data_IF_106891101906
#
_entry.id   IF_106891101906
#
_cell.length_a   1.000
_cell.length_b   1.000
_cell.length_c   1.000
_cell.angle_alpha   90.00
_cell.angle_beta   90.00
_cell.angle_gamma   90.00
#
_symmetry.space_group_name_H-M   'P 1'
#
loop_
_entity.id
_entity.type
_entity.pdbx_description
1 polymer ?
#
# COMPACT_ATOMS: atom_id res chain seq x y z
N UNK A 1 33.63 10.39 -8.02
CA UNK A 1 33.74 9.04 -7.81
C UNK A 1 34.75 8.95 -6.56
N UNK A 2 33.46 9.15 -5.57
CA UNK A 2 34.01 9.05 -4.17
C UNK A 2 33.39 7.89 -3.52
N UNK A 3 32.18 7.57 -4.38
CA UNK A 3 31.61 6.62 -3.85
C UNK A 3 31.33 4.76 -3.22
N UNK A 4 31.87 4.29 -4.38
CA UNK A 4 31.85 2.68 -4.41
C UNK A 4 32.92 2.41 -3.62
N UNK A 5 34.23 2.61 -3.14
CA UNK A 5 35.43 2.34 -2.96
C UNK A 5 34.95 2.86 -1.18
N UNK A 6 34.57 3.34 -0.84
CA UNK A 6 34.36 4.02 0.34
C UNK A 6 33.02 3.17 1.07
N UNK A 7 32.36 2.97 0.07
CA UNK A 7 30.73 2.19 0.71
C UNK A 7 31.87 0.36 0.92
N UNK A 8 32.42 -0.03 -0.11
CA UNK A 8 32.80 -1.09 0.23
C UNK A 8 33.69 -1.26 1.36
N UNK A 9 35.24 -0.06 1.84
CA UNK A 9 35.57 -0.07 3.20
C UNK A 9 34.37 -0.28 4.20
N UNK A 10 33.00 0.23 4.04
CA UNK A 10 32.15 0.42 5.11
C UNK A 10 31.29 -1.20 5.30
N UNK A 11 31.48 -1.47 4.34
CA UNK A 11 30.55 -2.92 4.50
C UNK A 11 31.50 -3.94 4.69
N UNK A 12 32.66 -4.08 4.50
CA UNK A 12 33.56 -4.56 4.76
C UNK A 12 33.81 -4.54 6.45
N UNK A 13 33.92 -3.59 7.27
CA UNK A 13 34.05 -3.16 8.51
C UNK A 13 32.22 -3.58 9.17
N UNK A 14 31.61 -3.40 8.38
CA UNK A 14 30.26 -3.71 9.21
C UNK A 14 30.02 -5.50 9.30
N UNK A 15 30.54 -5.94 8.22
CA UNK A 15 30.46 -7.61 7.71
C UNK A 15 31.38 -7.81 9.34
N UNK A 16 32.44 -7.37 9.66
CA UNK A 16 33.18 -7.64 10.82
C UNK A 16 32.88 -7.41 11.81
N UNK A 17 32.15 -6.94 11.82
CA UNK A 17 31.07 -6.43 13.25
C UNK A 17 29.96 -7.46 13.50
N UNK A 18 29.71 -8.00 12.00
CA UNK A 18 28.42 -8.79 12.49
C UNK A 18 29.03 -10.21 12.35
N UNK A 19 29.96 -10.63 12.10
CA UNK A 19 31.08 -11.54 12.59
C UNK A 19 31.65 -11.55 14.18
N UNK A 20 31.64 -10.80 15.03
CA UNK A 20 32.37 -10.50 15.91
C UNK A 20 31.28 -11.88 17.13
N UNK A 21 32.27 -12.41 17.54
CA UNK A 21 31.56 -12.69 18.96
C UNK A 21 31.33 -12.64 20.01
N UNK A 22 30.17 -11.90 20.12
CA UNK A 22 29.63 -10.97 21.63
C UNK A 22 29.70 -11.82 22.33
N UNK A 23 29.72 -12.98 22.89
CA UNK A 23 29.86 -13.60 24.25
C UNK A 23 31.64 -13.38 24.51
N UNK A 24 32.44 -13.19 24.12
CA UNK A 24 33.26 -12.44 24.36
C UNK A 24 33.75 -11.05 25.20
N UNK A 25 33.09 -10.59 24.83
CA UNK A 25 32.87 -8.80 25.18
C UNK A 25 32.37 -8.80 26.70
N UNK A 26 33.12 -8.01 27.26
CA UNK A 26 32.86 -7.58 28.58
C UNK A 26 31.33 -6.79 28.36
N UNK A 27 30.34 -6.85 29.48
CA UNK A 27 29.62 -5.94 29.71
C UNK A 27 29.77 -4.38 28.95
N UNK A 28 30.54 -3.96 29.38
CA UNK A 28 31.02 -2.41 28.81
C UNK A 28 31.33 -2.15 28.06
N UNK A 29 31.98 -3.66 27.00
CA UNK A 29 32.17 -3.41 25.62
C UNK A 29 30.98 -3.49 24.81
N UNK A 30 30.08 -4.46 25.23
CA UNK A 30 29.14 -4.61 24.61
C UNK A 30 28.14 -3.12 24.44
N UNK A 31 27.84 -2.52 25.12
CA UNK A 31 27.26 -1.33 25.83
C UNK A 31 27.62 -0.42 25.03
N UNK A 32 29.21 0.01 24.71
CA UNK A 32 29.61 0.29 24.29
C UNK A 32 29.59 0.55 22.92
N UNK A 33 29.58 -0.59 22.17
CA UNK A 33 29.59 -1.10 20.62
C UNK A 33 28.19 -0.99 20.34
N UNK A 34 26.83 -1.31 20.95
CA UNK A 34 25.64 -0.73 20.75
C UNK A 34 25.57 0.74 20.42
N UNK A 35 25.90 1.53 21.33
CA UNK A 35 26.72 3.23 21.39
C UNK A 35 27.03 3.74 20.01
N UNK A 36 27.86 2.56 19.47
CA UNK A 36 28.56 3.18 18.35
C UNK A 36 28.01 2.91 17.26
N UNK A 37 26.99 1.31 17.16
CA UNK A 37 26.24 0.88 16.05
C UNK A 37 25.28 2.01 15.76
N UNK A 38 24.33 2.47 17.02
CA UNK A 38 23.43 3.72 16.71
C UNK A 38 24.02 4.70 16.46
N UNK A 39 25.36 5.38 16.34
CA UNK A 39 26.08 6.57 15.95
C UNK A 39 26.35 6.32 14.72
N UNK A 40 26.57 5.36 13.91
CA UNK A 40 27.16 5.12 12.89
C UNK A 40 25.76 5.28 11.97
N UNK A 41 24.37 4.43 12.29
CA UNK A 41 23.13 4.54 11.81
C UNK A 41 22.73 5.98 11.15
N UNK A 42 22.64 7.02 12.24
CA UNK A 42 22.27 7.96 12.47
C UNK A 42 23.04 9.16 10.90
N UNK A 43 24.53 8.78 11.20
CA UNK A 43 25.55 9.53 9.90
C UNK A 43 24.39 8.57 8.51
N UNK A 44 24.35 7.30 8.45
CA UNK A 44 24.21 6.28 7.33
C UNK A 44 22.76 7.19 6.50
N UNK A 45 21.55 7.00 7.49
CA UNK A 45 20.48 7.91 7.81
C UNK A 45 20.40 9.12 7.15
N UNK A 46 21.09 9.70 7.35
CA UNK A 46 21.72 11.59 7.12
C UNK A 46 22.03 11.19 5.71
N UNK A 47 22.60 10.76 4.70
CA UNK A 47 23.42 10.13 4.08
C UNK A 47 22.42 10.17 2.86
N UNK A 48 21.25 9.14 3.48
CA UNK A 48 20.64 8.35 2.76
C UNK A 48 19.12 9.17 2.39
N UNK A 49 18.72 9.73 3.62
CA UNK A 49 17.71 10.77 3.37
C UNK A 49 18.17 11.68 2.38
N UNK A 50 19.60 12.78 2.25
CA UNK A 50 20.16 13.86 1.56
C UNK A 50 19.89 13.13 0.24
N UNK A 51 20.12 11.51 -0.56
CA UNK A 51 20.53 11.40 -1.90
C UNK A 51 18.71 10.90 -2.04
N UNK A 52 17.81 10.60 -1.35
CA UNK A 52 16.16 10.47 -1.45
C UNK A 52 15.96 11.37 -2.14
N UNK A 53 16.08 12.70 -1.21
CA UNK A 53 15.17 13.65 -0.92
C UNK A 53 15.79 14.37 -2.75
N UNK A 54 17.35 14.09 -2.91
CA UNK A 54 17.60 14.75 -4.36
C UNK A 54 16.97 14.14 -5.86
N UNK A 55 16.49 12.22 -5.48
CA UNK A 55 16.72 11.61 -6.21
C UNK A 55 15.04 11.75 -6.69
N UNK A 56 14.22 12.29 -5.64
CA UNK A 56 12.61 12.97 -5.73
C UNK A 56 12.72 14.18 -6.19
N UNK A 57 13.20 14.91 -6.14
CA UNK A 57 13.58 16.55 -6.53
C UNK A 57 13.83 16.20 -8.02
N UNK A 58 14.05 15.18 -8.42
CA UNK A 58 14.98 15.39 -9.65
C UNK A 58 14.43 14.35 -10.51
N UNK A 59 13.03 13.34 -9.97
CA UNK A 59 12.08 12.80 -10.58
C UNK A 59 12.90 11.16 -11.36
N UNK A 60 14.15 10.97 -10.91
CA UNK A 60 15.39 10.41 -11.30
C UNK A 60 14.71 8.69 -11.45
N UNK A 61 14.09 8.59 -10.49
CA UNK A 61 13.46 6.67 -10.78
C UNK A 61 12.05 6.68 -11.45
N UNK A 62 11.22 7.72 -11.38
CA UNK A 62 10.26 7.76 -12.40
C UNK A 62 10.96 7.83 -13.99
N UNK A 63 12.07 8.44 -14.58
CA UNK A 63 12.42 8.21 -15.58
C UNK A 63 12.86 7.37 -16.24
N UNK A 64 13.63 6.78 -15.20
CA UNK A 64 14.93 5.40 -15.45
C UNK A 64 14.25 4.22 -15.26
N UNK A 65 13.26 3.77 -14.09
CA UNK A 65 12.68 2.84 -13.95
C UNK A 65 11.06 2.76 -13.69
N UNK A 66 10.87 4.32 -14.24
CA UNK A 66 8.97 4.07 -14.01
C UNK A 66 8.63 4.30 -13.04
N UNK A 67 9.20 4.08 -11.66
CA UNK A 67 8.75 3.80 -10.16
C UNK A 67 9.12 5.27 -9.32
N UNK A 68 7.95 6.09 -8.64
CA UNK A 68 8.06 7.29 -7.99
C UNK A 68 9.29 6.70 -6.80
N UNK A 69 9.90 7.75 -6.40
CA UNK A 69 11.11 7.24 -5.55
C UNK A 69 10.62 6.15 -4.41
N UNK A 70 9.81 6.38 -3.50
CA UNK A 70 9.23 5.12 -2.14
C UNK A 70 9.41 3.70 -2.96
N UNK A 71 8.38 4.04 -3.99
CA UNK A 71 8.03 2.56 -4.68
C UNK A 71 9.10 1.77 -4.95
N UNK A 72 10.09 2.77 -5.61
CA UNK A 72 11.42 2.26 -6.55
C UNK A 72 12.47 1.74 -5.40
N UNK A 73 12.53 2.70 -4.11
CA UNK A 73 13.09 2.21 -3.11
C UNK A 73 12.39 0.75 -1.98
N UNK A 74 10.97 1.04 -2.25
CA UNK A 74 10.77 -0.04 -0.97
C UNK A 74 10.72 -1.75 -2.19
N UNK A 75 11.30 -1.44 -3.52
CA UNK A 75 10.76 -2.55 -4.23
C UNK A 75 12.82 -3.27 -4.40
N UNK A 76 13.35 -1.99 -4.91
CA UNK A 76 15.14 -2.30 -4.98
C UNK A 76 15.63 -2.82 -3.73
N UNK A 77 16.07 -2.19 -2.69
CA UNK A 77 16.40 -2.13 -1.61
C UNK A 77 15.31 -3.04 -0.45
N UNK A 78 14.25 -3.68 -0.65
CA UNK A 78 13.72 -4.79 0.01
C UNK A 78 12.99 -4.17 1.41
N UNK A 79 12.96 -3.10 1.59
CA UNK A 79 12.18 -2.57 2.65
C UNK A 79 10.85 -2.67 2.15
N UNK A 80 9.95 -2.24 3.23
CA UNK A 80 8.35 -2.08 3.26
C UNK A 80 8.24 -0.80 2.70
N UNK A 81 6.96 -0.60 1.90
CA UNK A 81 6.36 0.29 1.15
C UNK A 81 6.29 1.43 1.96
N UNK A 82 5.90 0.88 3.59
CA UNK A 82 5.58 2.08 4.74
C UNK A 82 6.63 2.55 4.99
N UNK A 83 7.80 1.81 5.00
CA UNK A 83 9.03 2.08 5.64
C UNK A 83 9.71 3.22 4.43
N UNK A 84 9.56 2.99 3.10
CA UNK A 84 9.99 3.09 1.90
C UNK A 84 9.74 4.57 2.15
N UNK A 85 8.36 5.30 2.49
CA UNK A 85 7.63 6.05 2.21
C UNK A 85 7.78 7.08 3.61
N UNK A 86 8.00 6.63 5.06
CA UNK A 86 8.46 7.33 6.11
C UNK A 86 10.24 7.71 5.76
N UNK A 87 10.98 7.12 5.09
CA UNK A 87 12.16 8.07 4.84
C UNK A 87 12.25 8.54 4.01
N UNK A 88 11.45 9.05 2.65
CA UNK A 88 11.44 9.67 2.08
C UNK A 88 10.47 11.05 2.34
N UNK A 89 9.25 10.64 3.31
CA UNK A 89 9.11 11.91 3.55
C UNK A 89 9.58 12.80 4.58
N UNK A 90 10.47 11.99 5.59
CA UNK A 90 11.59 12.83 6.35
C UNK A 90 12.45 13.29 5.58
N UNK A 91 13.17 12.96 4.22
CA UNK A 91 14.34 12.95 3.62
C UNK A 91 13.42 14.50 3.10
N UNK A 92 12.24 14.53 2.62
CA UNK A 92 11.95 16.01 1.84
C UNK A 92 11.64 17.04 2.65
N UNK A 93 10.92 16.11 3.75
CA UNK A 93 11.14 17.53 4.83
C UNK A 93 12.16 18.42 5.77
N UNK A 94 13.32 17.57 5.67
CA UNK A 94 14.13 17.80 6.33
C UNK A 94 14.80 18.86 4.80
N UNK A 95 14.70 18.64 3.73
CA UNK A 95 14.78 19.53 2.37
C UNK A 95 14.53 20.41 2.61
N UNK A 96 13.30 20.97 2.97
CA UNK A 96 11.90 21.79 2.17
C UNK A 96 11.63 22.88 3.47
N UNK A 97 11.03 21.91 5.01
CA UNK A 97 10.41 22.54 5.58
C UNK A 97 11.24 22.34 7.15
N UNK A 98 12.23 21.61 7.37
CA UNK A 98 12.78 21.37 8.73
C UNK A 98 14.34 21.51 8.62
N UNK A 99 14.96 22.69 8.21
CA UNK A 99 16.08 23.02 7.99
C UNK A 99 17.39 22.84 9.13
N UNK A 100 16.80 23.12 10.32
CA UNK A 100 17.45 22.37 12.11
C UNK A 100 17.35 20.73 12.39
N UNK A 101 16.21 20.05 12.08
CA UNK A 101 16.30 18.97 11.78
C UNK A 101 17.72 18.09 10.82
N UNK A 102 17.38 18.74 9.38
CA UNK A 102 18.69 18.25 9.10
C UNK A 102 19.65 18.43 9.18
N UNK A 103 20.47 19.87 9.79
CA UNK A 103 21.74 20.12 10.57
C UNK A 103 22.13 19.11 11.33
N UNK A 104 20.96 18.46 12.55
CA UNK A 104 21.01 17.70 13.50
C UNK A 104 20.74 16.39 13.03
N UNK A 105 20.48 15.89 12.17
CA UNK A 105 20.42 14.50 11.95
C UNK A 105 22.02 14.38 11.13
N UNK A 106 22.30 15.72 10.33
CA UNK A 106 23.62 15.34 9.47
C UNK A 106 24.79 15.16 10.45
N UNK A 107 24.66 16.02 11.74
CA UNK A 107 25.74 16.14 12.79
C UNK A 107 25.28 14.69 13.98
N UNK A 108 24.49 14.04 13.71
CA UNK A 108 24.22 12.65 14.44
C UNK A 108 23.91 13.20 15.48
N UNK A 109 23.36 14.83 15.57
CA UNK A 109 22.58 14.74 17.10
C UNK A 109 21.18 14.18 17.26
N UNK A 110 20.68 14.28 16.19
CA UNK A 110 18.98 13.68 16.21
C UNK A 110 19.14 12.08 15.32
N UNK A 111 18.91 11.26 15.86
CA UNK A 111 18.23 10.28 14.79
C UNK A 111 16.49 10.13 14.15
N UNK A 112 16.85 8.72 13.27
CA UNK A 112 15.43 9.01 12.30
C UNK A 112 14.26 8.91 12.85
N UNK A 113 14.13 8.24 13.86
CA UNK A 113 12.56 8.41 14.74
C UNK A 113 12.44 9.29 15.69
N UNK A 114 13.42 10.38 15.92
CA UNK A 114 13.12 11.64 16.26
C UNK A 114 13.12 12.72 14.81
N UNK A 115 13.48 12.68 14.19
CA UNK A 115 13.25 13.33 12.76
C UNK A 115 12.01 13.23 12.03
N UNK A 116 11.31 11.54 12.00
CA UNK A 116 10.34 11.34 11.76
C UNK A 116 9.32 12.22 12.57
N UNK A 117 9.13 12.20 13.94
CA UNK A 117 8.40 12.42 14.95
C UNK A 117 8.03 14.25 14.27
N UNK A 118 9.06 15.03 14.44
CA UNK A 118 9.36 16.29 13.40
C UNK A 118 8.69 16.23 12.43
N UNK A 119 8.85 15.64 11.44
CA UNK A 119 7.90 15.52 9.94
C UNK A 119 7.05 15.32 9.93
N UNK A 120 6.25 14.18 10.82
CA UNK A 120 4.96 13.88 10.97
C UNK A 120 4.12 15.24 11.58
N UNK A 121 4.45 16.22 12.25
CA UNK A 121 4.14 16.86 13.23
C UNK A 121 4.00 18.02 12.30
N UNK A 122 4.98 18.65 11.37
CA UNK A 122 4.58 19.52 10.39
C UNK A 122 4.01 19.42 9.51
N UNK A 123 2.88 20.38 8.87
CA UNK A 123 2.30 20.59 7.42
C UNK A 123 1.98 21.95 7.07
N UNK A 124 1.68 22.26 5.73
CA UNK A 124 1.90 23.25 5.61
C UNK A 124 1.58 24.71 5.98
N UNK A 125 0.43 24.34 6.72
CA UNK A 125 0.13 25.82 7.42
C UNK A 125 0.40 26.24 8.66
N UNK A 126 1.66 25.81 8.94
CA UNK A 126 3.01 25.82 10.28
C UNK A 126 3.70 25.89 10.10
N UNK A 127 4.31 25.46 8.94
CA UNK A 127 5.86 25.33 8.46
C UNK A 127 6.62 26.32 9.03
N UNK A 128 6.20 27.60 8.94
CA UNK A 128 6.86 29.01 9.25
C UNK A 128 6.85 29.19 10.66
N UNK A 129 6.17 28.94 11.57
CA UNK A 129 5.95 28.98 12.48
C UNK A 129 6.78 27.47 13.49
N UNK A 130 6.42 26.45 13.30
CA UNK A 130 7.30 25.42 13.64
C UNK A 130 8.96 25.18 13.12
N UNK A 131 9.32 25.77 12.10
CA UNK A 131 10.42 26.36 11.71
C UNK A 131 11.40 26.99 12.39
N UNK A 132 10.57 27.68 13.26
CA UNK A 132 11.08 28.75 14.56
C UNK A 132 11.81 28.16 16.00
N UNK A 133 10.36 27.25 16.10
CA UNK A 133 10.60 26.45 17.16
C UNK A 133 11.68 25.14 16.87
N UNK A 134 11.64 24.53 15.83
CA UNK A 134 12.61 23.81 15.78
C UNK A 134 13.35 23.09 16.37
N UNK A 135 14.65 24.25 16.61
CA UNK A 135 16.05 24.41 17.28
C UNK A 135 15.68 24.09 18.86
N UNK A 136 14.93 24.62 19.44
CA UNK A 136 13.81 24.57 21.02
C UNK A 136 13.72 22.80 21.27
N UNK A 137 12.61 22.70 20.32
CA UNK A 137 12.18 20.77 20.60
C UNK A 137 13.32 20.34 19.87
N UNK A 138 14.48 20.13 19.30
CA UNK A 138 15.32 19.54 19.11
C UNK A 138 16.35 19.55 20.10
N UNK A 139 16.85 20.32 21.05
CA UNK A 139 17.06 20.74 22.28
C UNK A 139 16.66 19.90 23.25
N UNK A 140 15.09 20.17 23.35
CA UNK A 140 14.65 18.77 24.58
C UNK A 140 14.64 17.71 24.22
N UNK A 141 14.92 17.27 23.35
CA UNK A 141 14.85 15.96 22.79
C UNK A 141 16.27 15.37 23.21
N UNK A 142 17.45 15.84 23.72
CA UNK A 142 18.06 15.26 24.52
C UNK A 142 17.84 14.87 25.99
N UNK A 143 17.07 15.39 26.75
CA UNK A 143 16.31 15.88 27.69
C UNK A 143 14.99 15.30 28.56
N UNK A 144 14.27 14.96 27.12
CA UNK A 144 13.46 14.02 27.72
C UNK A 144 13.13 12.84 27.05
N UNK A 145 12.42 11.79 27.95
CA UNK A 145 11.88 10.56 27.08
C UNK A 145 11.02 10.28 25.75
N UNK A 146 11.62 9.44 25.07
CA UNK A 146 10.99 9.83 23.66
C UNK A 146 9.33 9.55 23.50
N UNK A 147 8.88 9.47 23.97
CA UNK A 147 7.37 9.48 24.53
C UNK A 147 6.87 10.87 24.90
N UNK A 148 7.47 11.05 25.80
CA UNK A 148 7.24 12.18 26.30
C UNK A 148 7.69 13.65 25.25
N UNK A 149 8.56 13.69 24.83
CA UNK A 149 9.13 14.59 23.90
C UNK A 149 8.09 14.52 22.80
N UNK A 150 7.86 13.09 22.06
CA UNK A 150 6.77 13.27 20.99
C UNK A 150 5.84 13.69 21.22
N UNK A 151 4.69 13.48 22.54
CA UNK A 151 3.47 14.04 22.70
C UNK A 151 3.53 15.70 23.15
N UNK A 152 4.97 16.38 23.24
CA UNK A 152 5.34 17.57 23.60
C UNK A 152 4.77 18.37 22.12
N UNK A 153 5.85 17.48 21.09
CA UNK A 153 5.95 18.07 19.32
C UNK A 153 4.39 17.68 18.87
N UNK A 154 3.83 17.06 19.38
CA UNK A 154 2.46 16.91 18.58
C UNK A 154 1.83 18.10 19.31
N UNK A 155 1.80 18.03 20.19
CA UNK A 155 0.63 19.29 21.18
C UNK A 155 1.24 20.32 21.02
N UNK A 156 2.65 20.67 20.68
CA UNK A 156 3.05 22.24 20.14
C UNK A 156 2.74 22.46 18.54
N UNK A 157 2.70 21.43 17.77
CA UNK A 157 2.03 21.32 16.43
C UNK A 157 0.46 21.66 16.17
N UNK A 158 0.05 20.96 17.08
CA UNK A 158 -1.56 20.91 17.58
C UNK A 158 -2.18 22.81 17.74
N UNK A 159 -1.56 23.28 18.68
CA UNK A 159 -1.48 24.61 19.17
C UNK A 159 -0.99 25.75 18.07
N UNK A 160 -0.06 25.17 17.28
CA UNK A 160 0.13 26.18 16.09
C UNK A 160 -1.17 26.18 14.99
N UNK A 161 -1.59 24.70 14.71
CA UNK A 161 -2.68 24.69 14.03
C UNK A 161 -3.88 25.39 14.73
N UNK A 162 -4.04 25.43 15.81
CA UNK A 162 -5.47 26.07 16.22
C UNK A 162 -5.48 27.23 16.27
N UNK A 163 -4.36 28.03 16.85
CA UNK A 163 -3.97 29.60 16.33
C UNK A 163 -4.04 30.07 15.30
N UNK A 164 -3.56 29.09 13.88
CA UNK A 164 -4.48 29.64 12.19
C UNK A 164 -6.14 29.11 11.97
N UNK A 165 -6.58 29.06 13.61
CA UNK A 165 -7.99 28.95 13.07
C UNK A 165 -8.50 27.08 12.05
N UNK A 166 -7.88 26.43 12.25
CA UNK A 166 -7.59 24.90 11.85
C UNK A 166 -8.62 24.21 12.95
N UNK A 167 -9.51 23.33 12.73
CA UNK A 167 -10.34 22.81 13.40
C UNK A 167 -9.83 21.02 12.67
N UNK A 168 -9.60 20.23 13.21
CA UNK A 168 -9.05 19.15 12.69
C UNK A 168 -9.95 17.94 12.92
N UNK A 169 -11.40 18.72 13.41
CA UNK A 169 -12.19 17.94 13.48
C UNK A 169 -13.90 17.82 12.34
N UNK A 170 -13.69 19.03 11.82
CA UNK A 170 -13.81 19.79 10.36
C UNK A 170 -13.26 19.45 9.27
N UNK A 171 -12.27 18.88 9.03
CA UNK A 171 -11.91 18.44 7.97
C UNK A 171 -11.74 16.79 7.49
N UNK A 172 -12.29 16.98 6.53
CA UNK A 172 -13.03 15.84 6.00
C UNK A 172 -11.42 14.97 5.30
N UNK A 173 -10.31 15.47 5.43
CA UNK A 173 -9.14 14.77 4.51
C UNK A 173 -8.51 13.57 6.03
N UNK A 174 -9.11 14.43 7.01
CA UNK A 174 -8.44 13.53 8.27
C UNK A 174 -9.19 12.14 8.46
N UNK A 175 -10.36 12.11 7.55
CA UNK A 175 -10.84 10.43 7.52
C UNK A 175 -10.53 10.07 6.74
N UNK A 176 -9.86 8.77 7.03
CA UNK A 176 -9.47 7.39 6.70
C UNK A 176 -9.55 6.27 6.84
N UNK A 177 -9.72 5.09 6.16
CA UNK A 177 -10.18 3.91 6.23
C UNK A 177 -9.31 3.13 5.45
N UNK A 178 -8.64 1.95 5.73
CA UNK A 178 -7.82 0.87 4.76
C UNK A 178 -8.23 -0.45 5.32
N UNK A 179 -8.69 -1.18 4.05
CA UNK A 179 -9.66 -2.16 4.08
C UNK A 179 -8.22 -2.96 3.48
N UNK A 180 -7.70 -4.01 4.69
CA UNK A 180 -6.14 -5.20 4.13
C UNK A 180 -6.95 -6.79 4.27
N UNK A 181 -7.14 -7.10 3.11
CA UNK A 181 -7.14 -8.76 2.68
C UNK A 181 -6.29 -9.36 3.20
N UNK A 182 -6.10 -10.40 4.25
CA UNK A 182 -5.62 -11.38 5.44
C UNK A 182 -5.87 -12.50 4.83
N UNK A 183 -5.57 -13.63 4.96
CA UNK A 183 -6.05 -15.06 4.89
C UNK A 183 -6.98 -15.65 6.15
N UNK A 184 -7.42 -15.08 6.95
CA UNK A 184 -8.21 -15.05 7.85
C UNK A 184 -9.28 -14.03 7.53
N UNK A 185 -9.19 -13.33 7.09
CA UNK A 185 -10.76 -12.40 6.73
C UNK A 185 -10.04 -10.77 5.70
N UNK A 186 -10.45 -10.28 6.56
CA UNK A 186 -10.08 -8.25 6.04
C UNK A 186 -9.45 -7.71 7.03
N UNK A 187 -9.05 -7.14 7.32
CA UNK A 187 -8.55 -5.77 8.30
C UNK A 187 -8.93 -4.97 8.12
N UNK A 188 -9.44 -4.27 9.21
CA UNK A 188 -10.21 -2.97 8.70
C UNK A 188 -9.51 -1.99 10.02
N UNK A 189 -9.03 -0.64 9.11
CA UNK A 189 -8.39 0.22 10.05
C UNK A 189 -8.51 1.63 9.61
N UNK A 190 -8.04 2.70 10.79
CA UNK A 190 -8.80 4.05 10.22
C UNK A 190 -8.88 4.75 11.42
N UNK A 191 -8.94 6.29 11.07
CA UNK A 191 -9.65 7.25 11.71
C UNK A 191 -10.43 8.01 11.14
N UNK A 192 -12.04 8.50 11.83
CA UNK A 192 -13.16 8.93 11.48
C UNK A 192 -13.09 10.04 12.04
N UNK A 193 -13.38 11.30 12.53
CA UNK A 193 -13.18 12.65 12.39
C UNK A 193 -14.84 13.25 12.71
N UNK A 194 -15.05 14.43 13.86
CA UNK A 194 -16.33 15.47 13.46
C UNK A 194 -17.23 14.06 13.36
N UNK A 195 -18.54 14.89 12.55
CA UNK A 195 -19.59 14.54 12.14
C UNK A 195 -19.71 13.06 11.65
N UNK A 196 -18.71 12.34 10.73
CA UNK A 196 -18.68 11.43 10.23
C UNK A 196 -18.22 10.66 11.56
N UNK A 197 -17.52 10.93 12.39
CA UNK A 197 -17.32 9.90 13.51
C UNK A 197 -18.33 9.42 14.41
N UNK A 198 -18.99 10.59 14.42
CA UNK A 198 -20.40 10.76 15.41
C UNK A 198 -21.25 9.77 15.12
N UNK A 199 -21.57 10.15 13.73
CA UNK A 199 -22.65 9.14 12.40
C UNK A 199 -22.33 7.87 12.74
N UNK A 200 -20.88 7.28 11.96
CA UNK A 200 -20.68 6.03 12.21
C UNK A 200 -20.37 5.22 13.64
N UNK A 201 -19.89 5.92 14.67
CA UNK A 201 -20.37 5.07 15.92
C UNK A 201 -21.70 5.48 16.24
N UNK A 202 -23.31 6.47 16.39
CA UNK A 202 -23.83 5.68 16.58
C UNK A 202 -24.54 4.89 16.08
N UNK A 203 -24.53 4.91 14.59
CA UNK A 203 -25.26 3.68 13.83
C UNK A 203 -24.69 2.21 13.90
N UNK A 204 -23.69 2.03 14.62
CA UNK A 204 -22.43 0.79 14.59
C UNK A 204 -23.55 0.61 16.28
N UNK A 205 -23.39 1.39 17.16
CA UNK A 205 -23.47 1.21 18.17
C UNK A 205 -25.36 0.98 18.24
N UNK A 206 -26.35 1.22 17.59
CA UNK A 206 -27.72 1.05 17.80
C UNK A 206 -27.95 0.05 16.89
N UNK A 207 -27.38 -0.58 15.79
CA UNK A 207 -27.39 -1.70 15.34
C UNK A 207 -26.51 -2.84 16.19
N UNK A 208 -25.94 -2.78 16.46
CA UNK A 208 -25.03 -3.71 17.70
C UNK A 208 -26.09 -3.68 19.02
N UNK A 209 -26.20 -3.03 19.29
CA UNK A 209 -27.64 -2.75 20.19
C UNK A 209 -28.98 -3.66 20.09
N UNK A 210 -29.54 -3.70 18.56
CA UNK A 210 -30.60 -4.52 18.37
C UNK A 210 -30.01 -5.51 17.84
N UNK A 211 -28.92 -6.22 17.43
CA UNK A 211 -28.26 -7.70 16.86
C UNK A 211 -28.21 -8.35 18.83
N UNK A 212 -27.66 -7.58 19.74
CA UNK A 212 -27.50 -8.31 21.08
C UNK A 212 -29.09 -8.69 21.64
N UNK A 213 -30.62 -7.28 21.49
CA UNK A 213 -31.40 -7.92 21.80
C UNK A 213 -32.21 -9.25 21.44
N UNK A 214 -31.78 -9.01 19.88
CA UNK A 214 -32.31 -10.09 19.18
C UNK A 214 -31.66 -11.69 19.75
N UNK A 215 -29.98 -11.59 19.88
CA UNK A 215 -30.09 -12.99 20.24
C UNK A 215 -29.93 -12.95 21.48
N UNK A 216 -30.45 -12.29 22.46
CA UNK A 216 -31.13 -12.49 23.93
C UNK A 216 -32.37 -13.33 23.80
N UNK A 217 -33.07 -12.40 23.00
CA UNK A 217 -34.46 -13.42 22.30
C UNK A 217 -33.96 -14.68 22.10
N UNK A 218 -33.74 -14.72 21.06
CA UNK A 218 -33.57 -15.76 20.49
C UNK A 218 -32.92 -17.40 21.43
N UNK A 219 -32.32 -16.73 22.48
CA UNK A 219 -31.26 -17.46 23.07
C UNK A 219 -32.72 -18.13 24.52
N UNK A 220 -33.52 -16.77 24.67
CA UNK A 220 -34.65 -17.18 25.52
C UNK A 220 -35.41 -18.07 25.50
N UNK A 221 -35.82 -18.01 24.04
CA UNK A 221 -37.13 -18.47 23.11
C UNK A 221 -36.49 -20.07 22.59
N UNK A 222 -35.49 -20.58 22.73
CA UNK A 222 -34.72 -22.04 22.14
C UNK A 222 -33.54 -22.90 23.78
N UNK A 223 -33.88 -21.73 24.78
CA UNK A 223 -33.34 -22.52 26.17
C UNK A 223 -32.04 -22.70 25.96
N UNK A 224 -31.46 -22.09 24.38
CA UNK A 224 -29.67 -22.29 24.55
C UNK A 224 -29.09 -21.69 25.60
N UNK A 225 -27.96 -22.35 25.89
CA UNK A 225 -26.87 -21.96 26.53
C UNK A 225 -25.53 -21.14 25.85
N UNK A 226 -25.71 -21.47 25.07
CA UNK A 226 -24.61 -20.33 23.81
C UNK A 226 -24.66 -18.90 24.69
N UNK A 227 -22.85 -19.08 24.71
CA UNK A 227 -22.62 -17.57 25.07
C UNK A 227 -22.90 -16.43 23.97
N UNK A 228 -22.98 -15.60 24.47
CA UNK A 228 -23.98 -14.32 24.00
C UNK A 228 -22.36 -13.57 23.14
N UNK A 229 -22.34 -13.26 22.27
CA UNK A 229 -21.54 -12.78 21.46
C UNK A 229 -21.23 -11.07 22.53
N UNK A 230 -19.37 -11.39 22.37
CA UNK A 230 -18.64 -10.17 22.68
C UNK A 230 -19.08 -8.65 21.92
N UNK A 231 -18.88 -7.18 23.04
CA UNK A 231 -19.29 -6.32 22.26
C UNK A 231 -18.69 -5.61 21.05
N UNK A 232 -17.05 -6.76 20.78
CA UNK A 232 -16.21 -6.60 20.06
C UNK A 232 -16.68 -6.95 18.59
N UNK A 233 -17.51 -8.19 18.65
CA UNK A 233 -18.00 -9.11 18.14
C UNK A 233 -19.23 -8.42 17.69
N UNK A 234 -20.27 -8.12 18.12
CA UNK A 234 -21.51 -7.45 18.21
C UNK A 234 -21.22 -6.20 17.18
N UNK A 235 -20.47 -5.22 17.05
CA UNK A 235 -19.69 -3.72 16.38
C UNK A 235 -19.50 -5.02 15.18
N UNK A 236 -18.23 -5.70 15.20
CA UNK A 236 -18.21 -5.72 13.08
C UNK A 236 -19.51 -6.70 12.76
N UNK A 237 -19.65 -7.63 13.63
CA UNK A 237 -21.77 -8.07 12.99
C UNK A 237 -22.65 -6.42 12.41
N UNK A 238 -22.57 -5.87 13.04
CA UNK A 238 -23.16 -4.44 12.94
C UNK A 238 -23.12 -3.95 11.59
N UNK A 239 -21.35 -3.51 11.66
CA UNK A 239 -20.57 -3.21 10.58
C UNK A 239 -21.09 -3.69 8.98
N UNK A 240 -21.21 -5.12 9.70
CA UNK A 240 -21.74 -5.85 8.06
C UNK A 240 -23.01 -6.13 7.41
N UNK A 241 -24.31 -5.92 8.74
CA UNK A 241 -25.24 -5.28 8.48
C UNK A 241 -25.60 -4.30 8.27
N UNK A 242 -25.22 -3.28 8.32
CA UNK A 242 -25.08 -1.82 7.70
C UNK A 242 -24.69 -2.10 5.95
N UNK A 243 -23.72 -2.55 5.78
CA UNK A 243 -23.58 -2.93 4.52
C UNK A 243 -24.31 -3.73 3.88
N UNK A 244 -25.06 -4.51 4.30
CA UNK A 244 -25.95 -5.62 4.03
C UNK A 244 -27.20 -4.47 3.43
N UNK A 245 -27.68 -3.83 4.07
CA UNK A 245 -28.85 -2.68 4.21
C UNK A 245 -28.43 -1.27 3.39
N UNK A 246 -27.62 -1.30 3.14
CA UNK A 246 -27.32 -0.28 2.27
C UNK A 246 -26.95 -0.68 0.78
N UNK A 247 -26.42 -2.11 0.61
CA UNK A 247 -26.39 -3.21 -0.56
C UNK A 247 -27.76 -3.25 -1.19
N UNK A 248 -28.67 -3.05 -0.14
CA UNK A 248 -30.39 -3.80 -0.75
C UNK A 248 -30.41 -5.06 -0.71
N UNK A 249 -29.53 -5.63 0.15
CA UNK A 249 -29.48 -7.06 -0.36
C UNK A 249 -30.56 -7.93 1.04
N UNK A 250 -31.41 -6.83 1.41
CA UNK A 250 -32.44 -7.07 2.69
C UNK A 250 -33.76 -7.58 1.97
N UNK A 251 -34.27 -7.88 0.93
CA UNK A 251 -35.55 -8.23 -0.29
C UNK A 251 -35.77 -8.62 -1.51
N UNK A 252 -35.26 -7.66 -2.23
CA UNK A 252 -35.20 -7.35 -3.93
C UNK A 252 -34.00 -7.00 -4.54
N UNK A 253 -33.83 -7.95 -5.31
CA UNK A 253 -32.95 -7.41 -6.62
C UNK A 253 -31.81 -6.51 -6.88
N UNK A 254 -31.64 -5.47 -5.96
CA UNK A 254 -31.14 -3.97 -6.31
C UNK A 254 -29.37 -4.46 -5.53
N UNK A 255 -28.38 -4.68 -5.62
CA UNK A 255 -27.34 -4.79 -5.09
C UNK A 255 -26.86 -5.90 -4.54
N UNK A 256 -26.16 -6.54 -5.94
CA UNK A 256 -25.43 -8.33 -5.87
C UNK A 256 -24.08 -7.51 -5.23
N UNK A 257 -23.43 -8.01 -4.07
CA UNK A 257 -22.04 -8.05 -4.13
C UNK A 257 -21.52 -8.90 -4.96
N UNK A 258 -20.28 -7.99 -6.00
CA UNK A 258 -19.45 -9.03 -6.81
C UNK A 258 -18.54 -9.60 -6.16
N UNK A 259 -18.59 -11.00 -6.03
CA UNK A 259 -16.83 -11.13 -5.54
C UNK A 259 -16.47 -12.24 -6.83
N UNK A 260 -15.33 -12.00 -7.44
CA UNK A 260 -14.43 -13.09 -7.71
C UNK A 260 -14.18 -14.25 -7.61
N UNK A 261 -14.45 -14.95 -7.80
CA UNK A 261 -13.94 -16.57 -7.35
C UNK A 261 -13.54 -17.17 -8.54
N UNK A 262 -12.27 -17.87 -8.03
CA UNK A 262 -11.50 -18.08 -8.50
C UNK A 262 -11.63 -20.18 -8.71
N UNK A 263 -12.31 -21.13 -8.83
CA UNK A 263 -12.24 -22.08 -8.93
C UNK A 263 -11.54 -23.23 -9.75
N UNK A 264 -10.41 -23.97 -9.34
CA UNK A 264 -9.76 -24.83 -10.08
C UNK A 264 -10.48 -26.66 -10.47
N UNK A 265 -10.68 -26.56 -11.76
CA UNK A 265 -11.72 -27.90 -11.94
C UNK A 265 -10.62 -29.23 -11.33
N UNK A 266 -9.55 -29.32 -11.52
CA UNK A 266 -8.81 -30.09 -10.92
C UNK A 266 -8.91 -30.17 -9.15
N UNK A 267 -9.01 -29.05 -8.41
CA UNK A 267 -9.44 -29.29 -7.37
C UNK A 267 -10.93 -28.15 -6.71
N UNK A 268 -12.04 -28.79 -7.17
CA UNK A 268 -13.47 -28.09 -7.21
C UNK A 268 -13.50 -27.32 -5.65
N UNK A 269 -13.19 -28.07 -4.73
CA UNK A 269 -12.84 -27.33 -3.46
C UNK A 269 -12.24 -26.74 -2.85
N UNK A 270 -11.52 -25.84 -3.42
CA UNK A 270 -10.08 -25.10 -3.31
C UNK A 270 -11.15 -23.97 -4.22
N UNK A 271 -11.33 -22.80 -3.19
CA UNK A 271 -11.94 -21.13 -3.88
C UNK A 271 -11.16 -20.48 -3.59
N UNK A 272 -10.71 -19.52 -4.43
CA UNK A 272 -9.49 -18.53 -4.59
C UNK A 272 -10.08 -17.36 -4.57
N UNK A 273 -9.95 -15.81 -4.03
CA UNK A 273 -10.22 -14.69 -4.37
C UNK A 273 -9.19 -14.23 -5.74
N UNK A 274 -9.27 -13.32 -6.46
CA UNK A 274 -8.40 -12.56 -7.60
C UNK A 274 -7.28 -12.26 -6.92
N UNK A 275 -6.70 -12.00 -5.60
CA UNK A 275 -5.71 -12.02 -4.91
C UNK A 275 -4.44 -13.04 -4.48
N UNK A 276 -5.33 -14.77 -5.07
CA UNK A 276 -4.98 -15.62 -4.69
C UNK A 276 -4.95 -16.40 -3.35
N UNK A 277 -5.82 -15.60 -2.35
CA UNK A 277 -6.07 -15.74 -1.41
C UNK A 277 -7.03 -17.33 -1.03
N UNK A 278 -6.67 -18.38 -0.35
CA UNK A 278 -8.09 -19.58 -0.31
C UNK A 278 -9.24 -19.34 0.98
N UNK A 279 -10.24 -19.33 0.27
CA UNK A 279 -11.45 -18.50 1.27
C UNK A 279 -12.25 -19.58 1.52
N UNK A 280 -12.48 -19.54 2.58
CA UNK A 280 -13.56 -20.63 3.75
C UNK A 280 -14.56 -19.72 4.10
N UNK A 281 -15.61 -20.28 4.49
CA UNK A 281 -16.94 -20.08 4.96
C UNK A 281 -17.47 -18.83 4.16
N UNK A 282 -17.61 -19.30 2.81
CA UNK A 282 -18.37 -18.62 1.79
C UNK A 282 -19.58 -19.49 1.37
N UNK A 283 -19.96 -20.36 1.36
CA UNK A 283 -20.91 -21.38 1.48
C UNK A 283 -22.66 -20.08 1.29
N UNK A 284 -22.70 -18.57 2.42
CA UNK A 284 -23.68 -18.02 2.53
C UNK A 284 -23.91 -17.13 1.36
N UNK A 285 -22.29 -16.69 0.38
CA UNK A 285 -22.50 -15.70 -0.04
C UNK A 285 -22.82 -16.66 -1.83
N UNK A 286 -22.38 -17.85 -1.96
CA UNK A 286 -22.48 -18.94 -3.01
C UNK A 286 -24.17 -18.51 -3.59
N UNK A 287 -24.67 -18.57 -2.56
CA UNK A 287 -26.54 -18.25 -3.00
C UNK A 287 -27.21 -17.02 -3.52
N UNK A 288 -26.25 -15.69 -3.28
CA UNK A 288 -26.17 -14.39 -3.64
C UNK A 288 -25.44 -14.15 -5.08
N UNK A 289 -24.69 -14.64 -5.58
CA UNK A 289 -23.85 -14.49 -6.05
C UNK A 289 -23.96 -14.34 -7.60
N UNK A 290 -23.89 -13.43 -8.72
CA UNK A 290 -23.81 -13.94 -10.14
C UNK A 290 -22.71 -14.59 -10.14
N UNK A 291 -22.23 -15.72 -11.00
CA UNK A 291 -21.52 -17.02 -11.83
C UNK A 291 -21.31 -16.15 -13.01
N UNK A 292 -19.82 -16.12 -13.62
CA UNK A 292 -19.70 -15.63 -15.16
C UNK A 292 -18.49 -16.70 -15.12
N UNK A 293 -18.87 -17.03 -16.66
CA UNK A 293 -17.61 -18.02 -17.34
C UNK A 293 -17.05 -16.96 -18.15
N UNK A 294 -15.59 -17.36 -17.67
CA UNK A 294 -14.48 -16.48 -18.76
C UNK A 294 -13.82 -18.04 -19.36
N UNK A 295 -14.24 -17.77 -20.78
CA UNK A 295 -13.40 -18.87 -21.51
C UNK A 295 -11.61 -18.39 -22.12
N UNK A 296 -10.60 -19.51 -21.29
CA UNK A 296 -9.19 -19.11 -21.81
C UNK A 296 -9.05 -20.11 -22.78
N UNK A 297 -7.87 -20.11 -23.81
CA UNK A 297 -7.39 -20.73 -24.86
C UNK A 297 -6.62 -22.24 -24.06
N UNK A 298 -5.85 -22.99 -24.65
CA UNK A 298 -4.71 -23.93 -24.07
C UNK A 298 -3.81 -23.50 -23.15
N UNK A 299 -3.43 -21.93 -23.69
CA UNK A 299 -2.21 -21.29 -22.93
C UNK A 299 -2.65 -20.31 -22.06
N UNK A 300 -4.04 -20.31 -21.61
CA UNK A 300 -4.48 -19.65 -20.55
C UNK A 300 -4.69 -17.86 -20.97
N UNK A 301 -5.02 -17.94 -22.53
CA UNK A 301 -4.71 -16.76 -22.76
C UNK A 301 -6.94 -16.03 -23.16
N UNK A 302 -7.64 -15.23 -22.12
CA UNK A 302 -8.71 -15.02 -22.81
C UNK A 302 -8.74 -14.82 -24.44
N UNK A 303 -10.01 -15.45 -24.77
CA UNK A 303 -10.73 -15.37 -25.95
C UNK A 303 -10.97 -14.42 -26.27
N UNK A 304 -11.09 -14.14 -28.20
CA UNK A 304 -11.76 -12.49 -28.67
C UNK A 304 -12.97 -12.48 -28.34
N UNK A 305 -13.41 -10.96 -27.66
CA UNK A 305 -14.66 -10.53 -27.63
C UNK A 305 -15.40 -9.48 -27.90
N UNK A 306 -14.73 -9.59 -29.58
CA UNK A 306 -15.41 -8.53 -30.67
C UNK A 306 -14.93 -6.80 -30.79
N UNK A 307 -15.31 -6.16 -30.83
CA UNK A 307 -14.37 -4.53 -31.34
C UNK A 307 -15.36 -3.13 -31.36
N UNK A 308 -16.96 -3.19 -30.88
CA UNK A 308 -17.58 -2.01 -31.02
C UNK A 308 -17.23 -0.80 -30.30
N UNK A 309 -16.72 -1.24 -29.11
CA UNK A 309 -16.15 -0.16 -28.13
C UNK A 309 -15.50 0.11 -28.06
N UNK A 310 -14.13 1.54 -27.82
CA UNK A 310 -13.09 1.52 -27.70
C UNK A 310 -12.73 1.48 -25.72
N UNK A 311 -13.74 1.66 -25.17
CA UNK A 311 -13.90 1.32 -23.65
C UNK A 311 -13.88 -0.31 -23.43
N UNK A 312 -12.89 -0.95 -22.35
CA UNK A 312 -12.86 -2.49 -22.68
C UNK A 312 -14.68 -2.68 -21.68
N UNK A 313 -15.32 -3.43 -21.91
CA UNK A 313 -16.45 -3.65 -20.98
C UNK A 313 -15.91 -4.35 -19.83
N UNK A 314 -17.01 -4.48 -18.84
CA UNK A 314 -17.14 -5.69 -17.80
C UNK A 314 -16.56 -6.75 -17.87
N UNK A 315 -16.55 -7.49 -18.63
CA UNK A 315 -16.50 -8.98 -19.08
C UNK A 315 -14.65 -9.21 -19.27
N UNK A 316 -14.82 -8.28 -20.40
CA UNK A 316 -13.46 -8.23 -20.69
C UNK A 316 -12.20 -7.30 -19.74
N UNK A 317 -12.77 -6.69 -18.77
CA UNK A 317 -12.28 -6.33 -17.30
C UNK A 317 -12.08 -7.35 -16.81
N UNK A 318 -13.33 -8.14 -16.50
CA UNK A 318 -13.07 -9.37 -15.58
C UNK A 318 -11.57 -10.10 -16.45
N UNK A 319 -11.84 -10.81 -17.48
CA UNK A 319 -11.33 -11.43 -18.17
C UNK A 319 -9.99 -10.79 -17.75
N UNK A 320 -9.42 -9.83 -18.36
CA UNK A 320 -8.05 -8.88 -17.83
C UNK A 320 -8.03 -9.33 -16.47
N UNK A 321 -8.85 -9.37 -15.35
CA UNK A 321 -8.72 -9.34 -14.21
C UNK A 321 -7.52 -10.61 -13.50
N UNK A 322 -8.56 -11.73 -14.28
CA UNK A 322 -8.20 -12.90 -14.29
C UNK A 322 -6.62 -13.12 -14.91
N UNK A 323 -6.70 -12.99 -16.27
CA UNK A 323 -4.91 -12.84 -16.75
C UNK A 323 -4.16 -11.87 -15.91
N UNK A 324 -4.70 -11.19 -15.59
CA UNK A 324 -3.15 -9.68 -15.21
C UNK A 324 -2.79 -10.12 -13.82
N UNK A 325 -4.01 -10.21 -13.00
CA UNK A 325 -3.94 -10.53 -11.80
C UNK A 325 -4.12 -8.59 -10.85
N UNK A 326 -3.50 -7.66 -11.86
CA UNK A 326 -3.33 -6.27 -11.50
C UNK A 326 -2.65 -5.81 -12.31
N UNK A 327 -1.78 -4.34 -12.14
CA UNK A 327 -1.03 -3.76 -13.16
C UNK A 327 0.12 -4.93 -13.45
N UNK A 328 0.51 -4.98 -14.73
CA UNK A 328 1.35 -5.99 -15.60
C UNK A 328 2.68 -5.08 -15.46
N UNK A 329 2.64 -4.05 -14.58
CA UNK A 329 4.28 -3.51 -14.89
C UNK A 329 5.09 -4.07 -14.02
N UNK A 330 6.50 -4.58 -14.41
CA UNK A 330 7.32 -4.89 -13.79
C UNK A 330 7.67 -4.83 -11.95
N UNK A 331 6.78 -5.30 -11.18
CA UNK A 331 7.34 -4.79 -9.60
C UNK A 331 6.20 -3.75 -9.15
N UNK A 332 5.10 -3.57 -9.82
CA UNK A 332 3.45 -2.87 -9.28
C UNK A 332 2.90 -4.01 -8.89
N UNK A 333 2.25 -3.59 -7.26
CA UNK A 333 1.78 -4.21 -6.53
C UNK A 333 0.17 -3.77 -6.98
N UNK A 334 -0.10 -2.76 -7.73
CA UNK A 334 -2.03 -2.13 -7.96
C UNK A 334 -2.85 -3.48 -8.45
N UNK A 335 -3.83 -3.69 -7.73
CA UNK A 335 -4.82 -4.44 -8.17
C UNK A 335 -5.79 -4.11 -9.18
N UNK A 336 -6.53 -5.49 -9.57
CA UNK A 336 -7.09 -4.60 -10.74
C UNK A 336 -8.21 -3.36 -10.51
N UNK A 337 -8.79 -3.09 -9.52
CA UNK A 337 -10.01 -2.30 -9.46
C UNK A 337 -8.98 -0.89 -9.56
N UNK A 338 -7.77 -0.61 -9.30
CA UNK A 338 -7.17 0.54 -9.61
C UNK A 338 -6.11 0.55 -10.70
N UNK A 339 -6.60 -0.13 -11.72
CA UNK A 339 -6.10 -0.35 -13.22
C UNK A 339 -7.14 0.22 -14.26
N UNK A 340 -6.55 0.27 -15.44
CA UNK A 340 -7.55 0.96 -16.81
C UNK A 340 -6.41 -0.20 -17.60
N UNK A 341 -7.66 -0.50 -18.84
CA UNK A 341 -7.55 -1.25 -19.52
C UNK A 341 -7.03 -0.72 -20.75
N UNK A 342 -5.08 -1.20 -20.69
CA UNK A 342 -4.76 -0.09 -21.88
C UNK A 342 -4.69 -1.00 -23.26
N UNK A 343 -4.09 -0.06 -24.50
CA UNK A 343 -4.83 -1.05 -25.57
C UNK A 343 -3.03 -0.44 -25.76
N UNK A 344 -2.31 -2.28 -26.17
CA UNK A 344 -0.99 -2.62 -26.52
C UNK A 344 -0.78 -1.73 -28.06
N UNK A 345 -1.51 -1.76 -28.52
CA UNK A 345 -1.46 -1.15 -29.68
C UNK A 345 -2.63 0.17 -29.70
N UNK A 346 -1.81 1.27 -30.18
CA UNK A 346 -2.51 2.97 -29.67
C UNK A 346 -4.12 2.55 -30.75
N UNK A 347 -4.83 3.19 -30.14
CA UNK A 347 -6.65 2.88 -30.58
C UNK A 347 -6.84 3.88 -31.74
N UNK A 348 -6.14 5.09 -31.67
CA UNK A 348 -6.38 6.13 -33.11
C UNK A 348 -5.60 5.78 -33.98
N UNK A 349 -3.99 5.49 -33.77
CA UNK A 349 -2.55 6.05 -34.04
C UNK A 349 -2.29 4.48 -34.75
N UNK A 350 -2.53 3.24 -34.40
CA UNK A 350 -1.95 2.31 -34.47
C UNK A 350 -3.55 1.10 -34.52
N UNK A 351 -4.85 1.86 -34.97
CA UNK A 351 -5.41 0.99 -35.34
C UNK A 351 -6.14 -0.08 -34.06
N UNK A 352 -5.82 0.26 -32.72
CA UNK A 352 -5.60 -0.92 -31.63
C UNK A 352 -6.96 -1.02 -31.74
N UNK A 353 -7.54 -2.84 -31.40
CA UNK A 353 -9.01 -3.52 -31.03
C UNK A 353 -8.64 -3.59 -29.47
N UNK A 354 -10.28 -3.62 -28.93
CA UNK A 354 -10.25 -3.61 -27.91
C UNK A 354 -11.09 -5.16 -27.50
N UNK A 355 -10.00 -6.05 -27.77
CA UNK A 355 -9.60 -7.15 -27.65
C UNK A 355 -8.78 -7.65 -26.22
N UNK A 356 -9.46 -8.62 -25.52
CA UNK A 356 -8.61 -9.01 -24.31
C UNK A 356 -7.29 -9.57 -24.35
N UNK A 357 -6.92 -10.06 -25.85
CA UNK A 357 -5.97 -10.29 -26.29
C UNK A 357 -4.82 -9.19 -26.89
N UNK A 358 -5.19 -8.17 -27.03
CA UNK A 358 -4.74 -6.64 -27.43
C UNK A 358 -4.93 -6.01 -26.31
N UNK A 359 -5.21 -5.84 -25.28
CA UNK A 359 -5.09 -5.05 -24.07
C UNK A 359 -4.25 -5.68 -22.66
N UNK A 360 -3.77 -4.93 -21.88
CA UNK A 360 -3.24 -5.46 -20.66
C UNK A 360 -3.68 -4.07 -19.29
N UNK A 361 -3.62 -4.74 -18.29
CA UNK A 361 -4.00 -3.89 -17.18
C UNK A 361 -2.35 -2.98 -16.74
N UNK A 362 -2.61 -1.74 -16.87
CA UNK A 362 -1.90 -0.42 -15.77
C UNK A 362 -2.83 -0.18 -14.92
N UNK A 363 -1.89 0.25 -13.98
CA UNK A 363 -2.35 1.34 -13.14
C UNK A 363 -2.29 2.78 -13.33
N UNK A 364 -2.70 3.57 -13.15
CA UNK A 364 -3.16 4.77 -13.26
C UNK A 364 -1.59 5.56 -13.28
N UNK A 365 -0.72 5.03 -12.28
CA UNK A 365 0.60 6.23 -12.77
C UNK A 365 1.33 5.04 -14.15
N UNK A 366 1.23 4.45 -13.79
CA UNK A 366 2.23 3.05 -15.12
C UNK A 366 1.55 3.60 -16.98
N UNK A 367 0.04 3.52 -16.23
CA UNK A 367 -0.92 3.94 -17.99
C UNK A 367 -0.19 5.02 -18.50
N UNK A 368 0.04 6.12 -17.39
CA UNK A 368 0.88 7.50 -17.96
C UNK A 368 2.12 7.44 -18.05
N UNK A 369 2.87 6.42 -17.41
CA UNK A 369 4.52 5.98 -17.99
C UNK A 369 4.71 5.91 -19.31
N UNK A 370 3.69 4.64 -19.80
CA UNK A 370 3.91 3.92 -20.77
C UNK A 370 3.24 4.73 -22.16
N UNK A 371 2.48 5.92 -22.03
CA UNK A 371 2.30 7.13 -22.80
C UNK A 371 3.29 8.26 -23.15
N UNK A 372 4.21 8.52 -21.78
CA UNK A 372 5.23 8.98 -21.60
C UNK A 372 6.94 8.42 -21.63
N UNK A 373 7.53 9.58 -22.31
CA UNK A 373 9.13 9.08 -21.75
C UNK A 373 9.64 7.76 -22.57
N UNK A 374 8.39 7.80 -23.93
CA UNK A 374 9.57 6.86 -24.53
C UNK A 374 9.45 5.01 -24.45
N UNK A 375 8.61 5.09 -22.95
CA UNK A 375 8.05 3.92 -22.86
C UNK A 375 7.42 2.76 -23.79
N UNK A 376 7.66 1.54 -24.33
CA UNK A 376 6.31 1.09 -25.26
C UNK A 376 6.35 -0.47 -24.49
N UNK A 377 4.84 -0.36 -24.27
CA UNK A 377 4.50 -1.77 -24.48
C UNK A 377 4.22 -2.68 -25.12
N UNK A 378 4.63 -4.12 -25.55
CA UNK A 378 4.28 -5.28 -26.14
C UNK A 378 3.43 -6.32 -25.56
N UNK A 379 2.83 -7.28 -26.22
CA UNK A 379 1.85 -8.56 -25.57
C UNK A 379 2.45 -9.70 -27.10
N UNK A 380 2.57 -10.33 -26.33
CA UNK A 380 2.95 -11.83 -27.24
C UNK A 380 1.61 -12.51 -27.59
N UNK A 381 1.55 -13.16 -28.62
CA UNK A 381 0.05 -14.58 -28.91
C UNK A 381 0.31 -15.03 -27.90
N UNK A 382 1.14 -15.36 -27.04
CA UNK A 382 1.20 -16.56 -25.54
C UNK A 382 0.59 -15.53 -24.67
N UNK A 383 0.24 -14.45 -24.57
CA UNK A 383 -0.55 -13.31 -23.89
C UNK A 383 0.77 -13.11 -23.13
N UNK A 384 1.86 -13.28 -22.90
CA UNK A 384 2.65 -12.39 -21.85
C UNK A 384 3.21 -11.13 -22.88
N UNK A 385 2.95 -10.12 -21.31
CA UNK A 385 3.75 -8.71 -21.94
C UNK A 385 5.04 -8.37 -21.70
N UNK A 386 5.89 -7.69 -22.38
CA UNK A 386 6.90 -7.19 -22.20
C UNK A 386 7.02 -5.51 -22.20
N UNK A 387 7.52 -4.89 -21.69
CA UNK A 387 8.26 -3.23 -22.11
C UNK A 387 9.22 -3.20 -22.30
N UNK A 388 9.57 -1.87 -23.38
CA UNK A 388 10.75 -1.61 -23.50
C UNK A 388 10.88 -0.43 -23.04
N UNK A 389 12.64 -0.18 -22.68
CA UNK A 389 12.38 1.25 -21.80
C UNK A 389 13.21 2.35 -22.80
N UNK A 390 13.05 3.26 -22.55
CA UNK A 390 13.64 4.38 -23.07
C UNK A 390 14.98 4.14 -23.89
N UNK A 391 15.74 3.73 -23.00
CA UNK A 391 17.22 3.16 -23.27
C UNK A 391 17.25 1.79 -23.69
N UNK A 392 16.09 1.58 -24.30
CA UNK A 392 15.85 0.06 -25.14
C UNK A 392 15.74 -1.16 -24.53
N UNK A 393 16.17 -1.30 -23.13
CA UNK A 393 16.09 -2.16 -22.16
C UNK A 393 14.77 -2.96 -22.32
N UNK A 394 14.51 -4.32 -22.62
CA UNK A 394 13.27 -5.17 -22.66
C UNK A 394 13.23 -5.86 -20.88
N UNK A 395 12.06 -5.78 -20.01
CA UNK A 395 11.78 -5.89 -18.94
C UNK A 395 10.61 -7.02 -19.65
N UNK A 396 10.37 -8.30 -18.91
CA UNK A 396 9.45 -8.42 -18.78
C UNK A 396 8.03 -8.64 -17.70
N UNK A 397 6.90 -8.00 -17.99
CA UNK A 397 5.95 -7.92 -17.30
C UNK A 397 5.48 -8.94 -16.12
N UNK A 398 4.91 -8.60 -15.26
CA UNK A 398 4.13 -9.69 -14.39
C UNK A 398 2.93 -10.06 -14.52
N UNK A 399 2.51 -10.80 -13.36
CA UNK A 399 0.90 -11.25 -13.84
C UNK A 399 0.75 -11.78 -12.49
N UNK A 400 -0.06 -11.18 -11.46
CA UNK A 400 -0.52 -11.40 -10.18
C UNK A 400 -1.41 -12.43 -9.91
N UNK A 401 -2.36 -12.86 -10.87
CA UNK A 401 -3.11 -13.90 -10.55
C UNK A 401 -2.52 -15.43 -9.72
N UNK A 402 -3.11 -16.21 -9.10
CA UNK A 402 -3.03 -17.06 -8.32
C UNK A 402 -2.19 -18.69 -9.35
N UNK A 403 -3.33 -18.19 -10.63
CA UNK A 403 -3.18 -19.25 -11.56
C UNK A 403 -2.20 -18.83 -12.04
N UNK A 404 -1.27 -19.07 -13.06
CA UNK A 404 -0.57 -18.81 -13.98
C UNK A 404 -1.22 -19.65 -15.02
N UNK A 405 -2.24 -19.35 -15.61
CA UNK A 405 -2.38 -19.63 -16.98
C UNK A 405 -1.70 -19.49 -18.01
N UNK A 406 -0.59 -20.16 -18.51
CA UNK A 406 0.15 -20.24 -19.73
C UNK A 406 1.69 -20.53 -19.42
N UNK A 407 3.02 -20.29 -20.07
CA UNK A 407 4.01 -20.44 -19.84
C UNK A 407 4.80 -19.27 -19.01
N UNK A 408 5.66 -19.38 -17.97
CA UNK A 408 6.76 -18.63 -17.57
C UNK A 408 7.46 -17.85 -18.81
N UNK A 409 7.38 -16.42 -18.53
CA UNK A 409 7.87 -15.48 -19.27
C UNK A 409 9.57 -16.39 -18.99
N UNK A 410 10.27 -16.62 -20.92
CA UNK A 410 11.54 -16.54 -20.74
C UNK A 410 12.50 -16.13 -19.64
N UNK A 411 13.54 -16.78 -19.28
CA UNK A 411 14.37 -16.43 -18.29
C UNK A 411 15.24 -15.54 -19.39
N UNK A 412 15.33 -14.08 -18.95
CA UNK A 412 16.12 -13.56 -19.45
C UNK A 412 18.24 -13.67 -18.75
N UNK A 413 18.91 -14.89 -20.51
CA UNK A 413 20.16 -14.87 -19.93
C UNK A 413 20.50 -13.62 -20.43
#
# INVERSE_FOLDING_TARGET
>A
MFVATDLDELTSRATALAAMNERDLSDHDVLATIRGIERVRRYLDAAEGSLLAEVDARGTTDHVDGFRTANWLARTCGVSPATARSRLDVAVACRTVLPATDTAVRSGRLCFDRARVLAGAVNERIADQFAQLEPELIDMSATMTFDRWRRHVQTVAALLDQDGGYDPNTDVFNNHLTLTPDPEGTRISGTLVGDTALTVEQVITAVADELYRQHAQDRDACGDATPMPSQRTLRALALAEICRRAAGIATTDHGRVEATLVINLDTPDDVYDTDGLKRTGIDGLTCVMSIYTVVLNSLGVPLDMGREIRTANREQRRALARRDGGCVFPGCGAQPRHCDAHHVAHWTRDLGTTDVAHMVFLCRHHHGVVHRNGWNIHLGDDGWAWITTPNGNRRWCQRHGTQRCGPAPPTTT
#
